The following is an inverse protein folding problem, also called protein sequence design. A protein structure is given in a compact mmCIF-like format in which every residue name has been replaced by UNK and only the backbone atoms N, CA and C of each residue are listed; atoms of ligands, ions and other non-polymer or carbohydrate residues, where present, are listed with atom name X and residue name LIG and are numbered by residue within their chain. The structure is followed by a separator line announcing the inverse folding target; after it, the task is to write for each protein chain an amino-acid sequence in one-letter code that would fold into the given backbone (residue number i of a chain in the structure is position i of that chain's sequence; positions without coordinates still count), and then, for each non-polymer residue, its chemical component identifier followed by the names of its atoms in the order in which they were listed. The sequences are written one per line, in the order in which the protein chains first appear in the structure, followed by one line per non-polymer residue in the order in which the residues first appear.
data_IF_996607535583
#
_entry.id   IF_996607535583
#
_cell.length_a   1.000
_cell.length_b   1.000
_cell.length_c   1.000
_cell.angle_alpha   90.00
_cell.angle_beta   90.00
_cell.angle_gamma   90.00
#
_symmetry.space_group_name_H-M   'P 1'
#
loop_
_entity.id
_entity.type
_entity.pdbx_description
1 polymer ?
#
# COMPACT_ATOMS: atom_id res chain seq x y z
N UNK A 1 11.66 -9.51 22.34
CA UNK A 1 12.16 -9.59 20.90
C UNK A 1 10.95 -8.72 20.25
N UNK A 2 11.35 -7.56 19.30
CA UNK A 2 10.11 -7.08 18.78
C UNK A 2 9.77 -6.89 17.50
N UNK A 3 10.83 -7.56 16.86
CA UNK A 3 11.19 -7.56 15.23
C UNK A 3 9.57 -8.59 15.07
N UNK A 4 9.31 -8.46 13.38
CA UNK A 4 8.14 -9.26 13.09
C UNK A 4 8.58 -11.03 12.76
N UNK A 5 7.32 -11.43 13.36
CA UNK A 5 7.31 -12.50 13.37
C UNK A 5 7.79 -13.50 11.99
N UNK A 6 7.22 -12.88 11.48
CA UNK A 6 6.96 -13.39 9.84
C UNK A 6 6.90 -12.54 8.74
N UNK A 7 7.69 -12.60 7.69
CA UNK A 7 8.29 -12.02 6.39
C UNK A 7 7.80 -12.32 5.26
N UNK A 8 7.00 -11.88 4.14
CA UNK A 8 7.33 -12.21 2.64
C UNK A 8 7.70 -11.08 1.85
N UNK A 9 8.19 -11.41 0.71
CA UNK A 9 8.89 -10.46 0.33
C UNK A 9 8.48 -10.76 -1.78
N UNK A 10 8.03 -10.04 -2.28
CA UNK A 10 7.47 -10.37 -3.66
C UNK A 10 8.23 -9.20 -4.17
N UNK A 11 9.15 -9.76 -5.61
CA UNK A 11 8.89 -8.85 -6.52
C UNK A 11 8.08 -9.04 -7.84
N UNK A 12 7.71 -8.06 -8.35
CA UNK A 12 6.90 -8.35 -9.36
C UNK A 12 7.23 -7.25 -10.88
N UNK A 13 6.80 -7.25 -12.05
CA UNK A 13 6.94 -6.28 -13.02
C UNK A 13 6.06 -5.88 -13.14
N UNK A 14 6.49 -4.59 -13.53
CA UNK A 14 5.51 -3.18 -13.68
C UNK A 14 4.25 -3.61 -14.85
N UNK A 15 3.25 -3.43 -14.83
CA UNK A 15 2.12 -3.80 -15.42
C UNK A 15 0.93 -4.41 -15.20
N UNK A 16 0.16 -4.77 -15.72
CA UNK A 16 -1.27 -5.42 -15.89
C UNK A 16 -1.90 -6.38 -15.00
N UNK A 17 -0.56 -7.29 -14.85
CA UNK A 17 -0.71 -8.21 -13.87
C UNK A 17 0.02 -8.39 -12.30
N UNK A 18 0.37 -6.81 -11.87
CA UNK A 18 0.97 -6.96 -10.71
C UNK A 18 0.36 -6.93 -9.75
N UNK A 19 -1.12 -5.58 -10.28
CA UNK A 19 -2.06 -6.01 -8.75
C UNK A 19 -2.53 -7.19 -8.88
N UNK A 20 -2.85 -7.99 -9.35
CA UNK A 20 -3.24 -9.65 -9.12
C UNK A 20 -2.76 -10.33 -7.86
N UNK A 21 -1.13 -10.30 -8.72
CA UNK A 21 -0.04 -11.17 -8.32
C UNK A 21 0.43 -10.63 -6.92
N UNK A 22 0.49 -9.31 -6.70
CA UNK A 22 0.37 -8.70 -5.31
C UNK A 22 -0.94 -8.85 -4.19
N UNK A 23 -1.99 -8.94 -5.01
CA UNK A 23 -3.59 -9.46 -4.18
C UNK A 23 -3.12 -11.30 -3.73
N UNK A 24 -2.39 -12.01 -4.63
CA UNK A 24 -2.22 -13.20 -4.10
C UNK A 24 -1.42 -13.57 -3.30
N UNK A 25 -0.39 -12.60 -2.87
CA UNK A 25 0.60 -12.99 -1.66
C UNK A 25 -0.08 -12.21 -0.34
N UNK A 26 -1.04 -11.03 -0.68
CA UNK A 26 -1.50 -10.49 0.67
C UNK A 26 -2.80 -11.08 1.21
N UNK A 27 -3.56 -12.06 -0.02
CA UNK A 27 -4.51 -12.95 0.30
C UNK A 27 -3.77 -14.34 1.49
N UNK A 28 -2.93 -14.84 0.57
CA UNK A 28 -2.14 -15.85 0.98
C UNK A 28 -1.64 -15.80 3.23
N UNK A 29 -0.58 -14.42 3.24
CA UNK A 29 -0.01 -14.25 4.03
C UNK A 29 -0.94 -14.02 5.42
N UNK A 30 -2.53 -13.25 4.62
CA UNK A 30 -3.26 -12.62 5.91
C UNK A 30 -4.49 -13.82 6.11
N UNK A 31 -4.40 -14.89 5.42
CA UNK A 31 -4.78 -16.06 5.71
C UNK A 31 -3.94 -16.66 6.82
N UNK A 32 -3.01 -16.87 6.46
CA UNK A 32 -1.99 -17.31 8.06
C UNK A 32 -2.02 -17.04 9.08
N UNK A 33 -2.17 -15.54 9.11
CA UNK A 33 -2.16 -15.10 10.25
C UNK A 33 -3.70 -14.29 10.92
N UNK A 34 -4.78 -15.26 10.47
CA UNK A 34 -6.09 -14.77 10.49
C UNK A 34 -6.43 -13.56 10.49
N UNK A 35 -6.14 -13.02 9.48
CA UNK A 35 -6.69 -11.70 9.43
C UNK A 35 -8.30 -11.34 8.78
N UNK A 36 -9.42 -10.97 9.40
CA UNK A 36 -10.43 -10.72 9.12
C UNK A 36 -10.73 -10.72 7.74
N UNK A 37 -11.77 -10.70 6.93
CA UNK A 37 -12.21 -11.20 5.16
C UNK A 37 -12.05 -9.23 5.44
N UNK A 38 -12.87 -8.64 6.10
CA UNK A 38 -13.25 -7.26 5.68
C UNK A 38 -11.78 -6.62 5.78
N UNK A 39 -11.08 -6.83 6.70
CA UNK A 39 -9.76 -6.07 6.82
C UNK A 39 -9.05 -6.50 5.72
N UNK A 40 -8.79 -7.92 5.25
CA UNK A 40 -8.02 -8.44 4.31
C UNK A 40 -8.94 -7.41 2.87
N UNK A 41 -9.88 -6.94 2.68
CA UNK A 41 -10.17 -6.07 1.69
C UNK A 41 -9.80 -4.97 1.51
N UNK A 42 -10.18 -4.36 2.96
CA UNK A 42 -9.38 -2.59 3.10
C UNK A 42 -7.89 -2.75 2.69
N UNK A 43 -7.24 -3.65 3.38
CA UNK A 43 -6.02 -3.70 2.80
C UNK A 43 -5.73 -3.79 1.10
N UNK A 44 -6.18 -4.33 0.41
CA UNK A 44 -6.27 -4.91 -0.77
C UNK A 44 -7.23 -3.69 -1.73
N UNK A 45 -8.03 -2.95 -1.24
CA UNK A 45 -8.16 -1.69 -1.87
C UNK A 45 -7.52 -0.55 -1.64
N UNK A 46 -6.69 -0.70 -1.03
CA UNK A 46 -5.49 0.21 -0.44
C UNK A 46 -4.57 0.44 -1.52
N UNK A 47 -3.86 -1.36 -1.83
CA UNK A 47 -3.10 -1.37 -2.60
C UNK A 47 -3.02 -0.97 -3.57
N UNK A 48 -3.99 -1.48 -4.38
CA UNK A 48 -5.07 -1.06 -5.57
C UNK A 48 -5.10 0.26 -5.84
N UNK A 49 -5.44 1.24 -5.05
CA UNK A 49 -5.49 3.07 -4.61
C UNK A 49 -3.92 3.52 -5.07
N UNK A 50 -3.17 2.58 -4.15
CA UNK A 50 -1.72 3.08 -4.88
C UNK A 50 -1.51 3.11 -5.99
N UNK A 51 -1.75 1.75 -6.52
CA UNK A 51 -1.69 1.68 -7.72
C UNK A 51 -2.38 2.28 -9.38
N UNK A 52 -3.31 2.99 -8.87
CA UNK A 52 -4.65 2.77 -9.84
C UNK A 52 -3.98 3.54 -10.80
N UNK A 53 -2.86 4.86 -10.69
CA UNK A 53 -2.69 5.64 -11.55
C UNK A 53 -1.19 5.61 -11.85
N UNK A 54 -0.37 4.59 -11.36
CA UNK A 54 1.19 4.38 -11.45
C UNK A 54 1.00 4.71 -13.02
N UNK A 55 2.29 5.17 -13.33
CA UNK A 55 3.02 4.77 -15.15
C UNK A 55 3.48 3.74 -15.19
N UNK A 56 3.24 3.62 -16.50
CA UNK A 56 3.89 2.09 -17.17
C UNK A 56 5.03 1.82 -17.12
N UNK A 57 5.93 1.37 -18.07
CA UNK A 57 7.30 1.09 -18.37
C UNK A 57 7.99 -0.02 -17.76
N UNK A 58 8.96 -0.55 -18.05
CA UNK A 58 10.43 -1.27 -17.19
C UNK A 58 10.05 -0.80 -15.55
N UNK A 59 10.64 -2.19 -15.40
CA UNK A 59 11.40 -2.04 -13.76
C UNK A 59 10.10 -2.94 -13.03
N UNK A 60 10.19 -3.05 -11.40
CA UNK A 60 9.61 -3.52 -10.90
C UNK A 60 9.28 -2.86 -9.54
N UNK A 61 7.48 -4.35 -8.81
CA UNK A 61 7.54 -2.99 -7.68
C UNK A 61 7.99 -4.45 -6.56
N UNK A 62 8.01 -3.65 -5.33
CA UNK A 62 8.36 -4.75 -4.55
C UNK A 62 7.62 -4.63 -3.25
N UNK A 63 6.66 -5.54 -3.16
CA UNK A 63 5.99 -5.96 -2.03
C UNK A 63 6.44 -6.72 -0.56
N UNK A 64 7.11 -6.19 0.32
CA UNK A 64 7.57 -6.95 1.58
C UNK A 64 5.76 -6.64 2.36
N UNK A 65 5.55 -8.13 3.08
CA UNK A 65 4.76 -7.87 4.20
C UNK A 65 5.06 -8.66 5.33
N UNK A 66 4.74 -7.82 6.41
CA UNK A 66 5.68 -8.60 7.89
C UNK A 66 4.04 -9.05 8.74
N UNK A 67 3.89 -10.01 9.40
CA UNK A 67 3.01 -9.73 10.87
C UNK A 67 3.61 -9.42 11.81
N UNK A 68 3.11 -8.67 12.69
CA UNK A 68 3.59 -7.38 13.24
C UNK A 68 2.16 -7.95 14.53
N UNK A 69 2.42 -7.36 15.65
CA UNK A 69 1.77 -7.55 17.35
C UNK A 69 0.52 -6.89 16.73
N UNK A 70 -0.40 -7.67 16.51
CA UNK A 70 -1.86 -7.40 16.45
C UNK A 70 -2.34 -6.99 14.73
N UNK A 71 -1.61 -7.00 13.97
CA UNK A 71 -2.02 -7.54 12.44
C UNK A 71 -0.72 -7.65 11.82
N UNK A 72 -0.82 -6.97 10.82
CA UNK A 72 0.16 -7.13 9.13
C UNK A 72 1.03 -5.37 8.79
N UNK A 73 1.62 -5.61 8.49
CA UNK A 73 2.35 -3.94 8.20
C UNK A 73 3.06 -4.21 6.87
N UNK A 74 2.28 -3.56 5.93
CA UNK A 74 2.95 -3.16 4.28
C UNK A 74 4.16 -2.63 3.70
N UNK A 75 4.98 -2.54 2.64
CA UNK A 75 5.54 -1.78 2.65
C UNK A 75 5.91 -2.01 1.12
N UNK A 76 5.40 -0.86 0.05
CA UNK A 76 5.34 -1.16 -1.54
C UNK A 76 6.63 -0.25 -1.90
N UNK A 77 6.90 -0.50 -2.57
CA UNK A 77 8.55 0.08 -3.58
C UNK A 77 8.07 -0.11 -4.80
N UNK A 78 8.98 0.96 -5.45
CA UNK A 78 8.93 0.71 -6.92
C UNK A 78 7.51 2.05 -7.34
N UNK A 79 6.89 3.10 -6.75
CA UNK A 79 5.81 3.80 -6.95
C UNK A 79 6.26 5.24 -7.81
N UNK A 80 5.63 5.53 -8.47
CA UNK A 80 6.68 6.45 -9.55
C UNK A 80 5.65 7.66 -9.69
N UNK A 81 4.17 7.27 -9.18
CA UNK A 81 3.49 8.72 -9.56
C UNK A 81 3.58 9.52 -8.50
N UNK A 82 3.99 10.81 -9.35
CA UNK A 82 4.40 11.98 -8.90
C UNK A 82 3.24 12.91 -8.07
N UNK A 83 2.02 12.60 -8.30
CA UNK A 83 0.90 13.23 -8.02
C UNK A 83 0.19 12.24 -6.69
N UNK A 84 0.22 10.95 -6.74
CA UNK A 84 0.05 10.57 -5.10
C UNK A 84 1.19 10.65 -4.42
N UNK A 85 2.66 10.46 -4.78
CA UNK A 85 3.42 11.57 -3.53
C UNK A 85 3.32 12.75 -3.24
N UNK A 86 2.71 13.64 -3.75
CA UNK A 86 2.91 14.91 -3.52
C UNK A 86 1.43 14.93 -2.54
N UNK A 87 0.31 14.03 -2.87
CA UNK A 87 -1.18 14.44 -2.42
C UNK A 87 -0.84 13.52 -0.63
N UNK A 88 0.22 12.48 -0.76
CA UNK A 88 0.33 11.83 0.07
C UNK A 88 1.67 13.10 1.80
N UNK A 89 1.75 13.82 1.13
CA UNK A 89 2.75 14.37 1.54
C UNK A 89 2.50 15.61 2.15
N UNK A 90 1.14 15.70 1.14
CA UNK A 90 0.69 17.55 1.76
C UNK A 90 -0.03 17.48 3.30
N UNK A 91 0.21 18.03 3.75
CA UNK A 91 -0.60 18.50 5.23
C UNK A 91 -1.64 19.53 4.97
N UNK A 92 -2.12 19.77 3.49
CA UNK A 92 -3.02 21.08 3.70
C UNK A 92 -4.66 20.17 3.79
N UNK A 93 -5.42 21.06 4.42
CA UNK A 93 -6.87 20.52 4.13
C UNK A 93 -7.32 20.27 3.04
N UNK A 94 -8.33 19.31 2.83
CA UNK A 94 -8.65 18.58 1.24
C UNK A 94 -9.29 19.40 0.82
N UNK A 95 -8.77 19.70 -0.29
CA UNK A 95 -9.78 20.60 -1.50
C UNK A 95 -10.15 20.00 -2.66
N UNK A 96 -11.08 19.99 -2.92
CA UNK A 96 -11.22 19.41 -4.43
C UNK A 96 -10.94 20.38 -5.27
N UNK A 97 -10.40 19.24 -6.51
CA UNK A 97 -9.91 20.37 -7.87
C UNK A 97 -10.73 19.87 -8.33
N UNK A 98 -10.72 20.63 -9.40
CA UNK A 98 -11.75 20.59 -10.42
C UNK A 98 -11.81 18.92 -11.42
N UNK A 99 -12.23 18.07 -11.61
CA UNK A 99 -12.47 16.47 -12.00
C UNK A 99 -11.85 15.64 -10.46
N UNK A 100 -11.62 16.01 -9.55
CA UNK A 100 -10.85 14.97 -8.26
C UNK A 100 -12.05 15.29 -7.84
N UNK A 101 -12.89 13.81 -7.17
CA UNK A 101 -14.45 13.48 -6.63
C UNK A 101 -13.39 12.84 -5.74
N UNK A 102 -12.26 12.31 -4.95
CA UNK A 102 -11.91 11.81 -3.91
C UNK A 102 -10.52 12.07 -3.37
N UNK A 103 -10.50 12.49 -2.46
CA UNK A 103 -8.58 12.50 -1.83
C UNK A 103 -8.30 11.54 -1.57
N UNK A 104 -7.31 10.94 -2.00
CA UNK A 104 -6.68 9.45 -1.81
C UNK A 104 -6.33 9.71 -0.30
N UNK A 105 -5.72 10.47 0.72
CA UNK A 105 -5.49 10.37 1.97
C UNK A 105 -6.50 10.36 2.98
N UNK A 106 -8.08 11.14 2.55
CA UNK A 106 -9.39 10.13 2.83
C UNK A 106 -9.49 8.59 3.07
N UNK A 107 -9.34 8.08 1.75
CA UNK A 107 -9.27 6.84 1.37
C UNK A 107 -8.59 6.05 2.30
N UNK A 108 -7.19 6.64 2.21
CA UNK A 108 -6.30 5.46 2.81
C UNK A 108 -6.54 4.98 4.31
N UNK A 109 -6.82 6.87 4.69
CA UNK A 109 -7.37 6.97 6.02
C UNK A 109 -8.65 5.88 6.91
N UNK A 110 -8.89 5.70 6.06
CA UNK A 110 -10.53 5.08 6.43
C UNK A 110 -10.27 3.38 6.00
N UNK A 111 -8.81 2.99 5.31
CA UNK A 111 -8.96 1.41 4.79
C UNK A 111 -7.71 1.24 6.32
N UNK A 112 -6.95 1.89 6.19
CA UNK A 112 -6.09 1.83 7.13
C UNK A 112 -5.55 2.13 8.59
N UNK A 113 -4.89 1.70 9.57
CA UNK A 113 -5.24 1.90 10.43
C UNK A 113 -3.90 3.09 10.66
N UNK A 114 -2.63 2.84 9.97
CA UNK A 114 -1.49 3.72 9.75
C UNK A 114 -0.97 3.33 8.16
N UNK A 115 -0.48 4.49 7.37
CA UNK A 115 0.70 4.86 6.49
C UNK A 115 1.26 5.84 6.71
N UNK A 116 2.43 5.88 5.82
CA UNK A 116 3.50 6.94 5.49
C UNK A 116 3.90 6.37 4.16
N UNK A 117 4.36 7.69 3.72
CA UNK A 117 5.26 7.97 2.45
C UNK A 117 7.42 7.58 3.09
N UNK A 118 8.05 6.54 2.96
CA UNK A 118 9.11 6.19 2.67
C UNK A 118 10.08 6.71 1.56
N UNK A 119 11.13 7.23 1.68
CA UNK A 119 11.48 7.45 0.85
C UNK A 119 11.47 8.47 -0.06
N UNK A 120 10.81 9.57 0.47
CA UNK A 120 10.56 10.87 0.02
C UNK A 120 11.32 12.04 -1.09
N UNK A 121 12.35 11.63 -0.57
CA UNK A 121 13.33 12.46 -1.94
C UNK A 121 13.36 11.94 -2.43
N UNK A 122 13.23 10.32 -2.75
CA UNK A 122 13.76 9.26 -3.79
C UNK A 122 12.52 9.40 -4.70
N UNK A 123 13.45 8.47 -5.91
CA UNK A 123 12.42 8.14 -7.04
C UNK A 123 13.11 7.28 -7.48
N UNK A 124 12.30 5.87 -7.54
CA UNK A 124 11.35 5.63 -6.95
C UNK A 124 10.86 5.59 -5.97
N UNK A 125 9.42 5.81 -5.01
CA UNK A 125 9.03 6.00 -3.63
C UNK A 125 8.19 4.68 -3.61
N UNK A 126 8.40 4.89 -1.60
CA UNK A 126 7.89 3.96 -1.16
C UNK A 126 6.47 4.06 -0.01
N UNK A 127 5.49 2.98 0.45
CA UNK A 127 4.39 4.03 0.93
C UNK A 127 4.84 2.23 1.58
N UNK A 128 4.41 2.07 3.19
CA UNK A 128 4.78 1.65 4.10
C UNK A 128 3.41 1.25 5.00
N UNK A 129 2.58 0.74 4.83
CA UNK A 129 0.92 0.39 5.57
C UNK A 129 0.77 -0.59 6.49
N UNK A 130 -0.29 -0.22 7.74
CA UNK A 130 -0.49 -0.75 8.77
C UNK A 130 -2.20 -1.31 8.89
N UNK A 131 -2.53 -2.62 9.40
CA UNK A 131 -3.72 -2.67 9.22
C UNK A 131 -3.96 -3.76 10.35
N UNK A 132 -4.73 -3.15 11.14
CA UNK A 132 -4.67 -4.55 12.74
C UNK A 132 -5.62 -5.22 12.49
N UNK A 133 -6.02 -6.59 12.90
CA UNK A 133 -6.48 -7.87 12.83
C UNK A 133 -7.60 -7.39 13.90
N UNK A 134 -8.06 -6.23 14.56
CA UNK A 134 -9.15 -6.06 15.29
C UNK A 134 -8.99 -4.35 15.62
#
# INVERSE_FOLDING_TARGET
MSGPSDIAVLRTARGSLALPVLRILISGFASRHDLPVDRLDDLELAVETLLADEPGGEGEFVLEIAAVSGGLRLRLDGLRNQNLKDALLTTDLFQPRQGCLLDVRLLLDSLLDGYRVLDADAHPFAVEMEKRAY
#
